data_IF_435944109020
#
_entry.id   IF_435944109020
#
_cell.length_a   1.000
_cell.length_b   1.000
_cell.length_c   1.000
_cell.angle_alpha   90.00
_cell.angle_beta   90.00
_cell.angle_gamma   90.00
#
_symmetry.space_group_name_H-M   'P 1'
#
loop_
_entity.id
_entity.type
_entity.pdbx_description
1 polymer ?
#
# COMPACT_ATOMS: atom_id res chain seq x y z
N UNK A 1 -5.25 -6.49 -12.47
CA UNK A 1 -5.33 -6.62 -13.84
C UNK A 1 -5.07 -8.36 -14.37
N UNK A 2 -6.32 -8.50 -14.76
CA UNK A 2 -5.94 -10.55 -15.00
C UNK A 2 -4.89 -10.61 -15.71
N UNK A 3 -4.19 -11.73 -15.95
CA UNK A 3 -3.34 -12.57 -16.56
C UNK A 3 -3.35 -12.51 -17.83
N UNK A 4 -2.32 -11.96 -18.23
CA UNK A 4 -2.19 -11.75 -20.07
C UNK A 4 -2.09 -13.47 -20.83
N UNK A 5 -3.39 -13.63 -21.91
CA UNK A 5 -3.58 -14.63 -22.49
C UNK A 5 -2.58 -15.04 -23.48
N UNK A 6 -1.43 -14.29 -23.73
CA UNK A 6 -0.25 -14.41 -24.30
C UNK A 6 0.36 -15.44 -24.60
N UNK A 7 0.41 -16.21 -26.01
CA UNK A 7 1.88 -17.50 -25.95
C UNK A 7 2.75 -17.40 -25.52
N UNK A 8 3.17 -15.87 -25.69
CA UNK A 8 4.79 -15.96 -24.89
C UNK A 8 4.68 -15.57 -23.74
N UNK A 9 4.03 -15.66 -22.75
CA UNK A 9 4.11 -15.75 -21.25
C UNK A 9 3.19 -16.74 -20.87
N UNK A 10 3.91 -17.98 -20.05
CA UNK A 10 3.29 -19.10 -19.91
C UNK A 10 2.83 -19.52 -18.38
N UNK A 11 3.39 -18.36 -17.33
CA UNK A 11 3.04 -18.37 -15.83
C UNK A 11 1.38 -17.55 -16.31
N UNK A 12 1.43 -16.79 -16.89
CA UNK A 12 -0.15 -15.83 -16.36
C UNK A 12 -0.86 -16.72 -17.57
N UNK A 13 -1.05 -17.15 -18.94
CA UNK A 13 -1.37 -17.86 -19.26
C UNK A 13 -1.71 -19.80 -18.25
N UNK A 14 -1.41 -19.86 -17.39
CA UNK A 14 -1.18 -21.42 -16.85
C UNK A 14 -1.95 -21.00 -16.14
N UNK A 15 -2.30 -19.59 -15.38
CA UNK A 15 -3.02 -19.41 -13.95
C UNK A 15 -4.14 -19.05 -14.74
N UNK A 16 -4.61 -18.52 -15.95
CA UNK A 16 -5.97 -18.46 -16.36
C UNK A 16 -6.22 -19.71 -16.73
N UNK A 17 -5.41 -21.18 -17.47
CA UNK A 17 -6.44 -22.17 -17.07
C UNK A 17 -6.78 -22.91 -16.57
N UNK A 18 -6.10 -22.64 -14.78
CA UNK A 18 -6.53 -23.28 -13.64
C UNK A 18 -7.70 -22.26 -12.95
N UNK A 19 -7.88 -21.03 -13.07
CA UNK A 19 -8.61 -20.52 -12.79
C UNK A 19 -9.29 -18.90 -13.93
N UNK A 20 -9.47 -19.58 -14.56
CA UNK A 20 -10.26 -17.97 -15.76
C UNK A 20 -10.98 -17.23 -15.57
N UNK A 21 -11.91 -17.40 -13.69
CA UNK A 21 -12.15 -15.97 -13.66
C UNK A 21 -11.29 -15.45 -12.59
N UNK A 22 -10.09 -15.17 -12.53
CA UNK A 22 -9.03 -14.49 -11.32
C UNK A 22 -9.31 -13.41 -12.31
N UNK A 23 -9.49 -12.14 -11.02
CA UNK A 23 -8.92 -11.11 -11.38
C UNK A 23 -7.75 -10.18 -11.23
N UNK A 24 -6.64 -11.19 -10.85
CA UNK A 24 -5.50 -11.20 -11.04
C UNK A 24 -5.03 -10.54 -9.88
N UNK A 25 -3.37 -10.28 -9.65
CA UNK A 25 -2.72 -9.77 -8.84
C UNK A 25 -1.50 -8.76 -9.03
N UNK A 26 -0.84 -8.27 -8.43
CA UNK A 26 0.31 -7.83 -8.89
C UNK A 26 1.50 -8.94 -8.99
N UNK A 27 1.58 -9.65 -8.08
CA UNK A 27 2.24 -11.03 -7.76
C UNK A 27 2.24 -11.55 -9.04
N UNK A 28 1.32 -12.16 -10.07
CA UNK A 28 0.91 -12.79 -11.21
C UNK A 28 1.37 -11.36 -12.52
N UNK A 29 1.66 -10.48 -12.33
CA UNK A 29 2.18 -9.32 -13.03
C UNK A 29 3.65 -8.90 -13.19
N UNK A 30 3.85 -9.63 -11.45
CA UNK A 30 5.24 -10.26 -11.42
C UNK A 30 5.98 -10.45 -12.33
N UNK A 31 5.05 -11.92 -12.35
CA UNK A 31 5.55 -12.80 -12.43
C UNK A 31 6.17 -13.30 -14.14
N UNK A 32 5.06 -12.83 -15.04
CA UNK A 32 5.12 -12.31 -16.64
C UNK A 32 5.82 -11.52 -16.88
N UNK A 33 6.38 -10.56 -16.31
CA UNK A 33 6.91 -9.15 -16.09
C UNK A 33 8.44 -9.90 -16.08
N UNK A 34 8.96 -10.99 -14.91
CA UNK A 34 10.20 -11.61 -14.55
C UNK A 34 10.19 -12.46 -16.05
N UNK A 35 9.11 -13.26 -16.12
CA UNK A 35 9.27 -14.66 -17.47
C UNK A 35 10.37 -13.34 -18.97
N UNK A 36 9.44 -12.53 -19.05
CA UNK A 36 9.92 -11.67 -20.23
C UNK A 36 11.05 -11.32 -20.42
N UNK A 37 11.60 -10.96 -19.11
CA UNK A 37 12.95 -10.11 -18.97
C UNK A 37 13.57 -11.20 -19.25
N UNK A 38 13.55 -12.59 -18.74
CA UNK A 38 14.47 -13.96 -18.87
C UNK A 38 14.61 -14.16 -19.94
N UNK A 39 13.10 -13.79 -20.64
CA UNK A 39 13.56 -14.63 -22.17
C UNK A 39 14.16 -13.90 -23.54
N UNK A 40 14.20 -12.44 -23.15
CA UNK A 40 14.76 -11.44 -23.79
C UNK A 40 15.99 -10.64 -23.48
N UNK A 41 16.94 -10.80 -23.66
CA UNK A 41 17.83 -10.03 -23.36
C UNK A 41 18.08 -8.52 -23.73
N UNK A 42 17.32 -8.12 -24.51
CA UNK A 42 17.13 -6.45 -24.87
C UNK A 42 16.33 -6.12 -23.92
N UNK A 43 15.47 -6.90 -22.87
CA UNK A 43 14.34 -6.60 -22.68
C UNK A 43 14.65 -6.68 -20.44
N UNK A 44 14.68 -5.45 -19.89
CA UNK A 44 14.67 -5.26 -18.23
C UNK A 44 13.63 -4.95 -17.63
N UNK A 45 13.60 -5.13 -16.73
CA UNK A 45 12.65 -5.18 -15.45
C UNK A 45 12.72 -4.76 -14.61
N UNK A 46 11.98 -3.39 -14.68
CA UNK A 46 12.19 -2.14 -13.51
C UNK A 46 11.22 -2.90 -12.21
N UNK A 47 11.77 -3.59 -11.36
CA UNK A 47 10.87 -4.29 -10.27
C UNK A 47 10.50 -2.95 -9.48
N UNK A 48 8.94 -2.88 -8.85
CA UNK A 48 8.57 -1.95 -8.04
C UNK A 48 8.86 -2.04 -6.41
N UNK A 49 8.06 -1.80 -5.99
CA UNK A 49 7.30 -1.27 -4.46
C UNK A 49 8.16 -2.32 -3.23
N UNK A 50 8.49 -3.62 -3.74
CA UNK A 50 8.93 -4.35 -2.56
C UNK A 50 10.49 -4.38 -2.10
N UNK A 51 11.16 -4.00 -3.11
CA UNK A 51 12.83 -4.29 -3.26
C UNK A 51 13.57 -3.00 -2.08
N UNK A 52 14.14 -3.12 -1.59
CA UNK A 52 15.30 -2.25 -0.42
C UNK A 52 15.38 -0.65 -2.15
N UNK A 53 16.02 -1.63 -2.42
CA UNK A 53 16.18 -0.03 -4.02
C UNK A 53 15.29 0.46 -3.88
N UNK A 54 14.34 0.64 -3.95
CA UNK A 54 13.11 1.59 -4.55
C UNK A 54 12.94 1.82 -3.63
N UNK A 55 12.68 1.28 -2.05
CA UNK A 55 12.19 1.98 -1.04
C UNK A 55 13.37 3.46 -0.47
N UNK A 56 14.25 2.94 -0.94
CA UNK A 56 15.62 3.66 -0.63
C UNK A 56 15.21 5.16 -1.55
N UNK A 57 15.09 4.75 -2.95
CA UNK A 57 14.63 5.75 -3.95
C UNK A 57 13.58 6.77 -3.29
N UNK A 58 12.39 6.19 -2.99
CA UNK A 58 11.10 7.13 -2.75
C UNK A 58 11.30 7.95 -1.54
N UNK A 59 12.50 7.63 -0.37
CA UNK A 59 13.14 8.42 0.69
C UNK A 59 13.21 9.56 0.55
N UNK A 60 13.40 10.16 -1.09
CA UNK A 60 13.46 11.99 -0.97
C UNK A 60 11.85 12.68 -0.67
N UNK A 61 11.03 11.53 -0.73
CA UNK A 61 9.68 12.07 -0.05
C UNK A 61 9.40 12.24 1.43
N UNK A 62 10.23 11.78 2.23
CA UNK A 62 10.29 11.68 3.37
C UNK A 62 11.53 12.40 4.21
N UNK A 63 12.34 12.63 3.19
CA UNK A 63 13.53 13.66 3.67
C UNK A 63 13.02 15.13 3.12
N UNK A 64 12.43 15.43 2.41
CA UNK A 64 12.08 16.65 1.70
C UNK A 64 10.60 17.27 3.19
N UNK A 65 9.91 16.07 3.38
CA UNK A 65 8.82 16.20 4.19
C UNK A 65 9.46 16.90 5.54
N UNK A 66 10.19 16.11 6.21
CA UNK A 66 11.29 16.33 7.69
C UNK A 66 11.90 18.18 7.36
N UNK A 67 12.64 18.29 6.03
CA UNK A 67 12.92 19.50 5.89
C UNK A 67 11.38 20.38 5.60
N UNK A 68 10.64 20.17 5.54
CA UNK A 68 8.76 20.85 5.26
C UNK A 68 8.69 21.31 6.80
N UNK A 69 8.47 20.10 7.42
CA UNK A 69 7.94 20.24 8.85
C UNK A 69 9.05 21.15 9.44
N UNK A 70 10.33 21.30 9.59
CA UNK A 70 11.27 21.76 10.18
C UNK A 70 11.09 23.33 9.88
N UNK A 71 10.52 23.78 8.67
CA UNK A 71 10.66 25.37 8.28
C UNK A 71 9.10 25.73 8.91
N UNK A 72 8.42 25.12 8.88
CA UNK A 72 6.99 24.92 9.13
C UNK A 72 7.17 25.12 11.16
N UNK A 73 8.14 24.64 11.50
CA UNK A 73 7.72 24.66 13.31
C UNK A 73 6.73 23.24 13.59
N UNK A 74 7.04 22.50 12.77
CA UNK A 74 5.89 21.52 13.44
C UNK A 74 6.74 20.29 13.59
N UNK A 75 6.02 19.70 14.79
CA UNK A 75 6.66 17.94 15.22
C UNK A 75 5.71 17.62 15.25
N UNK A 76 5.45 16.09 14.04
CA UNK A 76 4.09 15.09 14.18
C UNK A 76 4.19 14.82 15.28
N UNK A 77 2.95 14.24 16.10
CA UNK A 77 2.59 12.74 16.56
C UNK A 77 2.41 11.96 15.88
N UNK A 78 1.78 12.13 14.60
CA UNK A 78 1.03 10.98 13.81
C UNK A 78 1.72 11.19 12.43
N UNK A 79 2.38 10.22 11.58
CA UNK A 79 2.76 9.80 10.40
C UNK A 79 1.80 8.94 9.79
N UNK A 80 0.97 9.27 8.67
CA UNK A 80 0.40 7.93 8.40
C UNK A 80 0.48 8.08 6.61
N UNK A 81 0.54 7.04 6.24
CA UNK A 81 0.71 5.96 4.58
C UNK A 81 0.18 4.94 4.60
N UNK A 82 -0.36 5.19 2.97
CA UNK A 82 -0.84 3.69 2.71
C UNK A 82 0.13 3.03 2.47
N UNK A 83 -0.25 1.67 2.56
CA UNK A 83 1.15 0.47 1.94
C UNK A 83 0.13 -0.97 1.29
N UNK A 84 0.78 -1.10 0.38
CA UNK A 84 0.57 -2.34 -0.48
C UNK A 84 1.91 -2.84 -0.25
N UNK A 85 3.11 -3.08 -1.63
CA UNK A 85 4.58 -3.66 -1.33
C UNK A 85 5.41 -3.19 -0.41
N UNK A 86 5.08 -1.88 -0.12
CA UNK A 86 5.68 -0.69 0.90
C UNK A 86 6.63 0.25 0.28
N UNK A 87 6.86 0.55 -0.79
CA UNK A 87 7.86 1.69 -1.29
C UNK A 87 7.41 3.03 -0.58
N UNK A 88 5.58 2.96 -0.89
CA UNK A 88 5.19 4.58 -0.53
C UNK A 88 5.17 4.65 0.84
N UNK A 89 4.52 4.34 1.75
CA UNK A 89 4.79 3.97 3.33
C UNK A 89 5.98 4.42 3.57
N UNK A 90 6.98 3.50 3.25
CA UNK A 90 8.55 3.85 3.76
C UNK A 90 8.75 5.02 3.15
N UNK A 91 9.22 4.88 1.96
CA UNK A 91 9.85 6.45 1.43
C UNK A 91 9.07 8.04 2.28
N UNK A 92 8.36 7.34 2.57
CA UNK A 92 7.56 8.73 3.73
C UNK A 92 8.24 8.52 5.17
N UNK A 93 8.14 7.24 5.53
CA UNK A 93 8.10 7.20 7.02
C UNK A 93 9.11 6.93 7.71
N UNK A 94 10.50 6.29 6.39
CA UNK A 94 11.88 5.35 7.08
C UNK A 94 12.68 6.77 7.12
N UNK A 95 12.44 7.64 6.94
CA UNK A 95 13.98 9.18 8.07
C UNK A 95 12.68 9.51 8.94
N UNK A 96 11.70 9.36 8.94
CA UNK A 96 11.44 9.32 10.03
C UNK A 96 11.05 8.41 11.44
N UNK A 97 11.86 7.23 11.14
CA UNK A 97 11.83 6.24 11.83
C UNK A 97 13.55 5.86 12.16
N UNK A 98 13.78 6.74 11.09
CA UNK A 98 15.37 7.18 11.71
C UNK A 98 16.14 8.10 13.30
N UNK A 99 15.26 8.93 12.84
CA UNK A 99 14.58 10.35 14.40
C UNK A 99 14.31 9.12 15.34
N UNK A 100 13.84 8.53 15.26
CA UNK A 100 12.56 7.78 16.00
C UNK A 100 13.78 6.39 16.67
N UNK A 101 14.15 5.89 15.89
CA UNK A 101 15.70 4.85 16.18
C UNK A 101 16.74 5.85 16.85
N UNK A 102 16.93 6.74 16.75
CA UNK A 102 18.18 8.09 17.74
C UNK A 102 17.93 8.01 18.92
N UNK A 103 16.49 8.25 18.88
CA UNK A 103 15.93 8.57 20.09
C UNK A 103 15.47 10.16 20.11
N UNK A 104 15.22 10.65 19.12
CA UNK A 104 14.93 11.95 18.62
C UNK A 104 13.91 12.22 18.28
N UNK A 105 12.45 11.69 18.35
CA UNK A 105 11.26 11.28 17.82
C UNK A 105 10.22 10.40 18.67
N UNK A 106 9.15 10.38 19.45
CA UNK A 106 8.67 9.37 19.52
C UNK A 106 6.85 9.59 18.62
N UNK A 107 7.29 10.01 17.23
CA UNK A 107 6.17 10.52 16.54
C UNK A 107 6.12 8.51 16.32
N UNK A 108 4.27 8.32 16.24
CA UNK A 108 3.31 6.92 15.72
C UNK A 108 3.81 7.14 14.54
N UNK A 109 3.87 6.09 13.94
CA UNK A 109 3.90 5.70 12.32
C UNK A 109 2.65 4.55 12.33
N UNK A 110 2.12 4.98 11.32
CA UNK A 110 0.86 4.59 10.76
C UNK A 110 0.71 3.79 9.73
N UNK A 111 0.99 2.08 9.39
CA UNK A 111 0.83 1.43 8.24
C UNK A 111 -1.10 1.56 7.64
N UNK A 112 -1.37 2.28 6.40
CA UNK A 112 -2.58 1.72 6.39
C UNK A 112 -3.26 0.80 4.88
N UNK A 113 -3.47 -0.23 5.23
CA UNK A 113 -3.30 -1.53 4.11
C UNK A 113 -5.41 -1.72 3.77
N UNK A 114 -5.52 -1.97 2.33
CA UNK A 114 -6.66 -2.52 2.49
C UNK A 114 -7.15 -3.74 3.30
N UNK A 115 -8.32 -3.94 3.59
CA UNK A 115 -8.78 -5.41 4.07
C UNK A 115 -9.08 -6.73 2.74
N UNK A 116 -9.37 -6.26 1.48
CA UNK A 116 -8.76 -7.10 0.37
C UNK A 116 -7.46 -7.52 0.48
N UNK A 117 -6.20 -6.86 0.78
CA UNK A 117 -5.17 -7.64 1.29
C UNK A 117 -4.27 -7.53 2.26
N UNK A 118 -4.85 -7.76 3.51
CA UNK A 118 -4.43 -7.38 5.10
C UNK A 118 -3.12 -7.81 5.23
N UNK A 119 -1.94 -7.49 4.67
CA UNK A 119 -0.56 -8.52 4.98
C UNK A 119 0.25 -8.57 6.09
N UNK A 120 -0.03 -7.63 6.78
CA UNK A 120 0.48 -7.10 7.98
C UNK A 120 -0.39 -7.25 8.84
N UNK A 121 -1.67 -7.04 9.16
CA UNK A 121 -3.06 -7.38 10.05
C UNK A 121 -3.33 -8.35 10.34
N UNK A 122 -3.24 -9.43 9.18
CA UNK A 122 -3.47 -10.83 9.10
C UNK A 122 -2.67 -11.93 8.54
N UNK A 123 -1.66 -10.93 7.49
CA UNK A 123 -0.66 -12.15 7.68
C UNK A 123 0.60 -12.52 8.12
N UNK A 124 1.12 -13.98 7.91
CA UNK A 124 2.18 -14.68 8.59
C UNK A 124 3.58 -13.58 8.31
N UNK A 125 4.64 -13.65 8.97
CA UNK A 125 5.76 -13.63 9.13
C UNK A 125 6.67 -14.64 8.65
N UNK A 126 6.59 -14.60 7.54
CA UNK A 126 7.39 -16.20 7.14
C UNK A 126 8.36 -16.22 5.80
N UNK A 127 8.89 -16.63 5.43
CA UNK A 127 9.77 -17.04 3.86
C UNK A 127 8.42 -16.91 2.97
N UNK A 128 8.59 -16.22 2.03
CA UNK A 128 7.57 -16.32 0.89
C UNK A 128 8.14 -15.55 -0.21
N UNK A 129 7.96 -16.21 -1.44
CA UNK A 129 8.04 -15.77 -2.90
C UNK A 129 7.44 -13.96 -3.21
N UNK A 130 8.17 -13.09 -3.92
CA UNK A 130 8.16 -11.80 -4.32
C UNK A 130 6.28 -11.67 -5.18
N UNK A 131 6.37 -13.21 -5.98
CA UNK A 131 5.85 -13.32 -6.90
C UNK A 131 4.84 -14.31 -6.95
N UNK A 132 3.89 -14.87 -7.58
CA UNK A 132 2.92 -15.83 -8.00
C UNK A 132 3.73 -17.13 -8.28
N UNK A 133 4.21 -16.78 -9.51
CA UNK A 133 4.92 -17.60 -10.20
C UNK A 133 6.22 -18.46 -9.78
N UNK A 134 6.59 -18.10 -8.18
CA UNK A 134 7.85 -18.41 -8.02
C UNK A 134 9.35 -17.60 -8.62
N UNK A 135 9.16 -17.30 -9.68
CA UNK A 135 10.50 -16.29 -9.91
C UNK A 135 11.22 -15.54 -9.65
N UNK A 136 10.55 -14.87 -8.30
CA UNK A 136 11.66 -14.05 -7.31
C UNK A 136 12.36 -14.91 -6.16
N UNK A 137 13.63 -14.13 -5.88
CA UNK A 137 13.81 -14.86 -4.30
C UNK A 137 12.68 -14.59 -4.21
N UNK A 138 13.38 -15.87 -2.60
CA UNK A 138 12.43 -16.02 -1.42
C UNK A 138 12.83 -14.75 -0.78
N UNK A 139 11.86 -13.98 -0.36
CA UNK A 139 11.74 -12.86 1.22
C UNK A 139 11.07 -13.03 2.49
N UNK A 140 12.15 -13.02 3.33
CA UNK A 140 11.45 -12.62 4.64
C UNK A 140 10.24 -11.54 4.84
N UNK A 141 8.82 -11.76 5.19
CA UNK A 141 8.09 -10.75 4.37
C UNK A 141 6.49 -11.13 5.49
N UNK A 142 6.22 -10.03 5.87
CA UNK A 142 4.41 -10.49 6.56
C UNK A 142 3.28 -10.74 5.12
N UNK A 143 3.28 -11.88 4.62
CA UNK A 143 2.49 -12.69 3.80
C UNK A 143 1.43 -12.82 3.68
N UNK A 144 -0.04 -13.13 2.73
CA UNK A 144 -1.12 -13.96 3.00
C UNK A 144 -0.65 -15.23 2.36
N UNK A 145 0.27 -15.40 1.48
CA UNK A 145 0.94 -16.63 0.62
C UNK A 145 1.08 -15.95 -0.90
N UNK A 146 1.71 -16.87 -1.49
CA UNK A 146 2.17 -15.99 -3.00
C UNK A 146 1.34 -16.30 -3.89
N UNK A 147 0.52 -16.95 -3.43
CA UNK A 147 -0.40 -17.69 -4.55
C UNK A 147 -2.29 -16.86 -4.15
N UNK A 148 -2.19 -16.02 -3.11
CA UNK A 148 -3.76 -15.33 -2.60
C UNK A 148 -3.60 -14.19 -3.65
N UNK A 149 -4.68 -14.29 -4.17
CA UNK A 149 -5.60 -13.50 -5.17
C UNK A 149 -6.55 -12.58 -4.07
N UNK A 150 -6.13 -11.36 -4.19
CA UNK A 150 -6.84 -9.95 -3.62
C UNK A 150 -8.34 -10.26 -4.01
N UNK A 151 -9.31 -9.74 -4.14
CA UNK A 151 -10.81 -9.50 -4.05
C UNK A 151 -10.16 -7.39 -5.04
N UNK A 152 -10.92 -7.84 -5.86
CA UNK A 152 -11.33 -6.89 -7.22
C UNK A 152 -11.49 -5.41 -6.11
N UNK A 153 -10.28 -4.36 -6.23
CA UNK A 153 -10.50 -3.00 -5.65
C UNK A 153 -10.26 -1.77 -6.30
N UNK A 154 -10.69 -0.66 -6.13
CA UNK A 154 -10.03 0.42 -7.00
C UNK A 154 -8.80 0.68 -6.76
N UNK A 155 -8.43 0.59 -5.33
CA UNK A 155 -6.98 1.04 -5.07
C UNK A 155 -6.27 -0.11 -5.84
N UNK A 156 -6.01 -0.29 -6.74
CA UNK A 156 -5.06 -1.45 -7.72
C UNK A 156 -3.69 -1.17 -7.39
N UNK A 157 -2.80 -0.08 -6.28
CA UNK A 157 -1.86 -0.43 -6.34
C UNK A 157 -1.34 -1.37 -4.82
N UNK A 158 -2.17 -1.43 -4.15
CA UNK A 158 -2.53 -2.30 -3.19
C UNK A 158 -2.67 -3.62 -2.81
N UNK A 159 -2.93 -4.27 -4.06
CA UNK A 159 -3.57 -5.20 -4.66
C UNK A 159 -2.13 -6.47 -4.06
N UNK A 160 -1.73 -6.47 -3.46
CA UNK A 160 -0.47 -7.30 -3.12
C UNK A 160 -0.51 -8.38 -1.94
N UNK A 161 -0.04 -9.70 -2.45
CA UNK A 161 -0.26 -10.69 -1.05
C UNK A 161 1.38 -10.55 -0.21
N UNK A 162 1.96 -10.25 -0.22
CA UNK A 162 3.16 -9.84 0.89
C UNK A 162 4.06 -7.94 0.84
N UNK A 163 4.93 -7.90 2.01
CA UNK A 163 4.93 -7.10 2.17
C UNK A 163 6.51 -6.54 2.21
N UNK A 164 7.07 -5.53 1.80
CA UNK A 164 8.11 -5.45 1.62
C UNK A 164 9.09 -6.20 2.58
N UNK A 165 10.19 -6.52 3.12
CA UNK A 165 11.26 -7.08 3.76
C UNK A 165 11.37 -5.68 4.75
N UNK A 166 11.88 -4.77 4.75
CA UNK A 166 12.26 -3.38 5.46
C UNK A 166 10.99 -3.08 6.28
N UNK A 167 10.04 -3.02 5.72
CA UNK A 167 8.68 -2.95 6.33
C UNK A 167 8.09 -3.74 7.39
N UNK A 168 8.03 -4.91 6.98
CA UNK A 168 7.96 -6.11 7.57
C UNK A 168 8.85 -6.20 8.88
N UNK A 169 10.19 -6.13 8.70
CA UNK A 169 10.96 -5.58 10.05
C UNK A 169 10.53 -4.66 10.78
N UNK A 170 10.49 -3.61 10.31
CA UNK A 170 10.25 -2.49 10.75
C UNK A 170 8.75 -2.46 11.72
N UNK A 171 7.69 -3.07 11.29
CA UNK A 171 6.08 -3.60 11.83
C UNK A 171 6.75 -4.56 13.01
N UNK A 172 7.43 -5.98 12.67
CA UNK A 172 7.83 -7.17 13.48
C UNK A 172 8.52 -6.58 14.84
N UNK A 173 9.54 -5.15 14.78
CA UNK A 173 10.01 -4.73 16.09
C UNK A 173 9.39 -3.60 16.31
N UNK A 174 7.97 -3.08 16.16
CA UNK A 174 7.26 -2.36 16.89
C UNK A 174 7.50 -1.17 16.28
N UNK A 175 8.39 -0.62 15.25
CA UNK A 175 8.75 0.59 15.10
C UNK A 175 7.10 1.17 14.37
N UNK A 176 6.20 0.87 13.96
CA UNK A 176 4.84 1.42 13.35
C UNK A 176 3.97 0.05 13.72
N UNK A 177 2.64 0.58 13.50
CA UNK A 177 1.49 -0.03 13.47
C UNK A 177 0.77 -0.40 12.74
N UNK A 178 -0.21 -1.04 11.95
CA UNK A 178 -1.08 -1.13 10.93
C UNK A 178 -2.74 -1.56 11.48
N UNK A 179 -3.10 -0.54 10.09
CA UNK A 179 -5.28 -0.68 10.41
C UNK A 179 -4.90 -1.21 8.76
N UNK A 180 -6.37 -1.56 8.82
CA UNK A 180 -6.88 -2.27 7.71
C UNK A 180 -8.35 -1.73 7.68
N UNK A 181 -8.75 -0.92 6.10
CA UNK A 181 -9.84 -0.71 5.63
C UNK A 181 -10.54 -1.66 4.60
N UNK A 182 -11.86 -0.85 4.83
CA UNK A 182 -12.52 -1.54 3.53
C UNK A 182 -12.95 -0.23 2.51
N UNK A 183 -12.96 -0.68 1.42
CA UNK A 183 -13.19 0.61 0.45
C UNK A 183 -14.25 1.42 0.42
N UNK A 184 -15.14 0.52 0.56
CA UNK A 184 -16.01 2.03 0.87
C UNK A 184 -15.93 2.71 2.54
N UNK A 185 -15.36 2.58 2.98
CA UNK A 185 -15.20 3.52 4.25
C UNK A 185 -14.04 4.33 3.47
N UNK A 186 -12.88 3.95 2.79
CA UNK A 186 -11.79 4.69 2.28
C UNK A 186 -12.79 5.75 1.48
N UNK A 187 -13.44 5.33 0.45
CA UNK A 187 -14.15 6.23 -0.88
C UNK A 187 -15.36 7.34 0.29
N UNK A 188 -15.60 6.94 1.24
CA UNK A 188 -16.40 7.59 2.28
C UNK A 188 -15.42 8.76 2.62
N UNK A 189 -14.34 8.66 3.16
CA UNK A 189 -12.84 9.68 3.50
C UNK A 189 -12.79 10.19 2.66
N UNK A 190 -12.59 9.83 1.34
CA UNK A 190 -11.59 10.80 -0.23
C UNK A 190 -13.12 11.88 -0.54
N UNK A 191 -14.54 11.09 -0.67
CA UNK A 191 -15.56 11.98 -0.65
C UNK A 191 -15.73 13.12 0.31
N UNK A 192 -15.20 12.92 1.20
CA UNK A 192 -15.49 14.16 2.53
C UNK A 192 -14.15 15.12 2.37
N UNK A 193 -12.81 14.68 1.97
CA UNK A 193 -11.60 15.33 1.44
C UNK A 193 -12.07 16.06 0.59
N UNK A 194 -12.50 15.56 -0.64
CA UNK A 194 -12.48 16.72 -1.36
C UNK A 194 -13.88 17.35 -1.69
N UNK A 195 -14.83 17.23 -0.87
CA UNK A 195 -15.63 18.50 -0.36
C UNK A 195 -15.14 19.26 0.59
N UNK A 196 -14.08 19.45 1.49
CA UNK A 196 -13.58 20.06 2.23
C UNK A 196 -12.37 20.94 1.94
N UNK A 197 -11.50 19.92 1.31
CA UNK A 197 -10.36 20.34 0.53
C UNK A 197 -9.48 20.61 -0.64
N UNK A 198 -11.14 20.30 -1.56
CA UNK A 198 -11.26 20.81 -2.94
C UNK A 198 -9.97 19.94 -3.84
N UNK A 199 -9.52 18.55 -3.37
CA UNK A 199 -8.65 17.37 -3.69
C UNK A 199 -9.60 16.36 -4.04
N UNK A 200 -9.18 15.41 -5.13
CA UNK A 200 -9.78 13.95 -5.22
C UNK A 200 -8.57 13.52 -4.89
N UNK A 201 -8.42 12.50 -3.86
CA UNK A 201 -7.63 11.42 -3.55
C UNK A 201 -7.43 10.42 -4.63
N UNK A 202 -6.49 9.85 -4.77
CA UNK A 202 -6.60 8.28 -5.60
C UNK A 202 -7.01 7.35 -4.37
N UNK A 203 -7.64 6.36 -4.68
CA UNK A 203 -7.88 5.58 -4.34
C UNK A 203 -7.27 4.93 -3.33
N UNK A 204 -6.24 4.48 -3.38
CA UNK A 204 -4.69 4.43 -2.60
C UNK A 204 -4.51 5.08 -1.29
N UNK A 205 -4.60 6.36 -1.54
CA UNK A 205 -4.72 7.46 -0.50
C UNK A 205 -6.02 7.78 0.10
N UNK A 206 -6.74 7.35 -0.14
CA UNK A 206 -8.00 7.27 0.29
C UNK A 206 -7.84 6.35 2.11
N UNK A 207 -7.02 5.45 1.94
CA UNK A 207 -6.65 4.95 2.92
C UNK A 207 -5.70 5.57 4.09
N UNK A 208 -4.96 6.36 3.91
CA UNK A 208 -4.50 7.21 4.65
C UNK A 208 -5.17 8.33 4.73
N UNK A 209 -6.32 8.76 4.27
CA UNK A 209 -7.12 10.22 4.65
C UNK A 209 -8.54 9.67 5.74
N UNK A 210 -8.27 8.22 5.20
CA UNK A 210 -9.49 7.22 6.14
C UNK A 210 -8.69 7.82 8.04
N UNK A 211 -7.70 6.89 7.91
CA UNK A 211 -7.35 6.42 9.57
C UNK A 211 -6.65 8.00 10.00
N UNK A 212 -6.54 9.36 9.00
CA UNK A 212 -6.15 10.48 9.62
C UNK A 212 -7.46 10.95 10.15
N UNK A 213 -8.57 10.36 9.48
CA UNK A 213 -10.30 11.16 10.11
C UNK A 213 -10.34 10.59 11.39
N UNK A 214 -9.59 9.37 11.63
CA UNK A 214 -10.43 8.54 12.83
C UNK A 214 -9.50 9.12 13.93
N UNK A 215 -8.27 8.74 13.45
CA UNK A 215 -7.31 9.49 14.59
C UNK A 215 -7.48 10.97 14.45
N UNK A 216 -7.81 11.66 13.89
CA UNK A 216 -8.55 13.13 14.55
C UNK A 216 -9.54 13.01 15.15
N UNK A 217 -10.55 12.51 15.00
CA UNK A 217 -11.96 11.59 15.56
C UNK A 217 -11.31 11.60 17.25
N UNK A 218 -10.46 10.64 17.09
CA UNK A 218 -10.02 10.13 18.47
C UNK A 218 -9.38 11.39 19.11
N UNK A 219 -8.75 12.03 19.20
CA UNK A 219 -8.31 12.85 19.75
C UNK A 219 -8.88 14.26 20.00
N UNK A 220 -10.17 14.47 19.05
CA UNK A 220 -11.05 15.14 19.64
C UNK A 220 -12.15 14.69 20.75
N UNK A 221 -12.40 13.54 20.75
CA UNK A 221 -12.55 12.63 21.90
C UNK A 221 -12.43 12.80 23.31
N UNK A 222 -10.79 12.76 23.03
CA UNK A 222 -10.05 12.97 24.50
C UNK A 222 -9.75 13.56 24.75
N UNK A 223 -10.33 15.49 23.92
CA UNK A 223 -9.41 16.51 23.93
C UNK A 223 -8.08 16.84 23.64
N UNK A 224 -7.66 15.86 23.29
CA UNK A 224 -6.03 16.07 23.06
C UNK A 224 -5.68 17.13 21.22
N UNK A 225 -4.71 17.79 21.62
CA UNK A 225 -4.53 18.78 19.99
C UNK A 225 -2.81 17.84 20.28
N UNK A 226 -3.33 17.36 18.77
CA UNK A 226 -2.29 16.47 17.91
C UNK A 226 -2.09 16.70 16.62
N UNK A 227 -0.44 17.17 16.54
CA UNK A 227 -0.17 16.88 14.35
C UNK A 227 -0.79 15.73 13.72
N UNK A 228 -1.14 16.03 12.75
CA UNK A 228 -1.13 14.60 12.01
C UNK A 228 -1.22 14.67 10.65
N UNK A 229 0.12 14.01 10.52
CA UNK A 229 0.89 14.28 8.80
C UNK A 229 0.45 12.76 7.96
N UNK A 230 -0.33 13.21 7.01
CA UNK A 230 -0.52 11.78 6.10
C UNK A 230 -0.13 12.50 4.63
N UNK A 231 0.35 10.87 4.10
CA UNK A 231 0.48 11.01 2.69
C UNK A 231 -0.27 10.77 1.38
N UNK A 232 -0.60 11.97 0.87
CA UNK A 232 -1.32 12.13 0.27
C UNK A 232 -0.70 11.90 -1.64
N UNK A 233 -0.14 10.75 -1.46
CA UNK A 233 0.58 10.21 -2.75
C UNK A 233 -0.33 10.01 -4.18
N UNK A 234 -1.28 10.60 -4.13
CA UNK A 234 -1.97 10.58 -5.38
C UNK A 234 -3.28 11.48 -5.25
N UNK A 235 -3.71 11.78 -6.97
CA UNK A 235 -4.99 12.32 -7.04
C UNK A 235 -5.73 11.18 -7.80
N UNK A 236 -7.39 11.46 -7.61
CA UNK A 236 -8.16 10.47 -7.81
C UNK A 236 -9.06 11.00 -9.46
N UNK A 237 -8.58 11.92 -10.52
CA UNK A 237 -8.95 12.24 -11.50
C UNK A 237 -9.24 11.25 -12.78
N UNK A 238 -8.51 10.32 -12.37
CA UNK A 238 -8.34 8.96 -13.72
C UNK A 238 -9.06 8.34 -13.08
N UNK A 239 -9.77 7.80 -11.51
CA UNK A 239 -10.25 6.79 -10.78
C UNK A 239 -12.09 7.47 -10.56
N UNK A 240 -12.54 8.16 -11.30
CA UNK A 240 -14.06 8.91 -10.66
C UNK A 240 -14.42 7.64 -10.93
N UNK A 241 -15.03 6.89 -11.62
CA UNK A 241 -15.79 5.60 -11.52
C UNK A 241 -15.94 4.78 -10.09
N UNK A 242 -15.12 4.87 -9.71
CA UNK A 242 -14.85 4.12 -8.37
C UNK A 242 -15.97 5.16 -6.81
N UNK A 243 -15.70 6.55 -7.29
CA UNK A 243 -16.51 7.74 -6.46
C UNK A 243 -17.53 7.65 -6.99
N UNK A 244 -17.87 7.77 -8.63
CA UNK A 244 -19.58 7.03 -8.82
C UNK A 244 -19.95 6.41 -8.61
N UNK A 245 -19.70 5.16 -8.15
CA UNK A 245 -20.10 4.15 -8.04
C UNK A 245 -20.47 3.62 -6.07
N UNK A 246 -19.55 4.75 -5.61
CA UNK A 246 -19.48 4.77 -4.39
C UNK A 246 -20.80 6.19 -3.57
N UNK A 247 -20.85 7.17 -5.10
CA UNK A 247 -22.34 7.83 -4.57
C UNK A 247 -23.78 6.92 -5.03
N UNK A 248 -23.54 6.09 -5.95
CA UNK A 248 -24.24 5.65 -6.09
C UNK A 248 -24.56 4.32 -5.08
N UNK A 249 -23.94 4.32 -4.30
CA UNK A 249 -24.03 2.39 -3.36
C UNK A 249 -23.98 1.88 -4.22
N UNK A 250 -23.17 1.65 -5.32
CA UNK A 250 -22.90 0.41 -5.95
C UNK A 250 -21.66 -0.39 -5.39
N UNK A 251 -21.34 0.96 -5.24
CA UNK A 251 -19.55 0.26 -4.47
C UNK A 251 -19.73 -1.25 -3.60
N UNK A 252 -19.04 -2.33 -4.43
CA UNK A 252 -18.96 -3.68 -3.20
C UNK A 252 -17.90 -3.51 -1.79
N UNK A 253 -18.25 -3.80 -0.70
CA UNK A 253 -17.11 -4.69 -0.16
C UNK A 253 -16.24 -5.11 -0.24
N UNK A 254 -14.95 -5.26 -0.08
CA UNK A 254 -13.82 -6.00 -0.40
C UNK A 254 -13.28 -6.83 0.79
N UNK A 255 -13.76 -6.85 1.70
CA UNK A 255 -13.34 -7.51 2.87
C UNK A 255 -12.91 -9.19 2.81
N UNK A 256 -11.52 -9.54 3.09
CA UNK A 256 -11.57 -11.31 3.07
C UNK A 256 -12.53 -11.59 4.41
N UNK A 257 -13.16 -11.35 4.78
CA UNK A 257 -13.77 -11.71 5.95
C UNK A 257 -15.05 -11.93 5.47
N UNK A 258 -15.60 -11.68 4.16
CA UNK A 258 -16.84 -11.77 3.65
C UNK A 258 -17.07 -12.17 2.12
#
# INVERSE_FOLDING_TARGET
VPPSPSETIAVGRKILQEHPGTTGSLGIAISEACELAANDEHTCYALGSVLNHVMLHQTVIGLETLEQMKKAEIVPDYMIACVGGGSNFAGFTFPMMREKLAGRSETEIIAVEPKAAPSLTEGEFRYDYGDTGGMTPLLMMYTLGSEFVPKGIHAGGLRYHGMSPLVSAAYDEGLCKAVAYDQPDTFEAGCLFAKTEGIVPAPESCHAVRAAIDKALECKATGEEKTIVFCLSGHGLIDLYGYEQYIEGTLPSSSIDE
#
